data_IF_173770644746
#
_entry.id   IF_173770644746
#
_cell.length_a   1.000
_cell.length_b   1.000
_cell.length_c   1.000
_cell.angle_alpha   90.00
_cell.angle_beta   90.00
_cell.angle_gamma   90.00
#
_symmetry.space_group_name_H-M   'P 1'
#
loop_
_entity.id
_entity.type
_entity.pdbx_description
1 polymer ?
#
# COMPACT_ATOMS: atom_id res chain seq x y z
N UNK A 1 14.16 -3.37 20.18
CA UNK A 1 13.85 -4.17 19.02
C UNK A 1 12.65 -3.35 18.17
N UNK A 2 11.86 -2.60 18.24
CA UNK A 2 10.78 -1.94 17.54
C UNK A 2 11.15 -0.88 16.48
N UNK A 3 12.94 -0.63 16.61
CA UNK A 3 12.88 0.93 16.50
C UNK A 3 12.89 1.27 14.56
N UNK A 4 12.93 -0.26 13.89
CA UNK A 4 13.31 0.11 12.28
C UNK A 4 11.81 0.10 11.94
N UNK A 5 10.46 -0.76 12.51
CA UNK A 5 9.70 -0.92 12.24
C UNK A 5 8.78 0.69 12.51
N UNK A 6 9.08 1.53 13.54
CA UNK A 6 9.27 2.82 13.95
C UNK A 6 9.44 3.85 12.44
N UNK A 7 10.80 3.61 12.19
CA UNK A 7 11.34 4.14 10.95
C UNK A 7 10.42 4.40 10.23
N UNK A 8 10.14 2.90 9.37
CA UNK A 8 9.66 2.58 8.24
C UNK A 8 8.01 2.89 8.12
N UNK A 9 7.59 2.98 9.60
CA UNK A 9 5.50 3.34 9.77
C UNK A 9 5.79 4.68 8.80
N UNK A 10 7.02 5.23 10.02
CA UNK A 10 6.80 7.04 9.98
C UNK A 10 6.90 7.27 8.01
N UNK A 11 7.76 7.05 7.27
CA UNK A 11 8.02 6.93 5.85
C UNK A 11 6.93 6.60 5.28
N UNK A 12 6.38 5.25 5.45
CA UNK A 12 4.99 5.02 4.95
C UNK A 12 3.77 6.03 5.55
N UNK A 13 3.55 6.65 6.85
CA UNK A 13 2.60 7.61 6.98
C UNK A 13 2.69 8.49 6.32
N UNK A 14 4.43 9.32 5.89
CA UNK A 14 4.17 10.73 5.47
C UNK A 14 3.96 10.47 4.25
N UNK A 15 4.35 9.58 3.34
CA UNK A 15 4.09 9.13 1.74
C UNK A 15 3.04 8.88 1.72
N UNK A 16 1.74 8.27 2.83
CA UNK A 16 0.46 8.30 2.14
C UNK A 16 0.19 9.18 2.24
N UNK A 17 0.36 10.29 3.32
CA UNK A 17 -0.17 11.63 3.63
C UNK A 17 0.13 12.78 1.90
N UNK A 18 0.90 12.62 1.60
CA UNK A 18 1.35 12.72 0.30
C UNK A 18 0.44 12.38 -0.91
N UNK A 19 -0.03 10.90 -1.02
CA UNK A 19 -0.96 10.25 -1.74
C UNK A 19 -2.36 10.93 -1.74
N UNK A 20 -2.80 11.25 -0.03
CA UNK A 20 -3.93 12.05 0.29
C UNK A 20 -4.20 13.56 -0.51
N UNK A 21 -2.91 14.58 -0.17
CA UNK A 21 -2.91 15.27 -0.82
C UNK A 21 -2.49 15.71 -2.32
N UNK A 22 -2.47 14.89 -3.17
CA UNK A 22 -2.59 14.80 -4.46
C UNK A 22 -3.94 14.53 -4.90
N UNK A 23 -4.76 13.40 -4.24
CA UNK A 23 -6.21 12.99 -4.60
C UNK A 23 -6.97 14.21 -4.35
N UNK A 24 -6.52 15.44 -3.17
CA UNK A 24 -7.41 16.38 -2.96
C UNK A 24 -7.53 17.61 -4.18
N UNK A 25 -6.33 17.48 -4.57
CA UNK A 25 -6.27 18.86 -5.65
C UNK A 25 -7.18 18.99 -6.58
N UNK A 26 -7.70 18.11 -7.07
CA UNK A 26 -8.53 17.89 -8.42
C UNK A 26 -7.87 17.24 -9.68
N UNK A 27 -8.99 16.33 -10.06
CA UNK A 27 -8.33 15.74 -11.51
C UNK A 27 -8.32 16.66 -12.26
N UNK A 28 -6.98 16.21 -13.41
CA UNK A 28 -5.95 16.82 -14.45
C UNK A 28 -5.17 15.87 -14.56
N UNK A 29 -4.65 15.76 -16.00
CA UNK A 29 -3.76 14.26 -16.35
C UNK A 29 -2.78 14.65 -15.66
N UNK A 30 -1.69 15.67 -15.16
CA UNK A 30 -0.96 15.81 -14.64
C UNK A 30 -1.32 15.35 -12.91
N UNK A 31 -2.04 15.75 -12.32
CA UNK A 31 -2.45 15.48 -11.07
C UNK A 31 -2.35 13.80 -10.78
N UNK A 32 -3.22 13.22 -12.07
CA UNK A 32 -3.73 11.50 -12.85
C UNK A 32 -2.20 10.98 -12.48
N UNK A 33 -1.18 11.52 -13.34
CA UNK A 33 0.09 10.82 -13.53
C UNK A 33 0.88 11.13 -11.78
N UNK A 34 0.62 12.52 -10.88
CA UNK A 34 1.42 12.27 -9.71
C UNK A 34 1.06 11.18 -9.24
N UNK A 35 -0.85 10.86 -8.84
CA UNK A 35 -1.17 10.18 -7.85
C UNK A 35 -0.90 8.72 -8.37
N UNK A 36 -0.76 8.39 -9.70
CA UNK A 36 -0.46 7.38 -9.63
C UNK A 36 1.13 7.07 -9.31
N UNK A 37 2.04 7.95 -9.61
CA UNK A 37 3.57 7.59 -9.53
C UNK A 37 3.56 7.69 -8.26
N UNK A 38 2.83 8.40 -7.20
CA UNK A 38 2.57 8.36 -5.52
C UNK A 38 2.14 7.02 -4.89
N UNK A 39 0.96 6.20 -5.86
CA UNK A 39 0.85 4.98 -5.53
C UNK A 39 1.79 4.13 -5.68
N UNK A 40 2.67 4.11 -6.91
CA UNK A 40 3.59 3.28 -7.12
C UNK A 40 4.47 3.44 -5.68
N UNK A 41 5.58 4.52 -5.07
CA UNK A 41 5.96 4.26 -4.06
C UNK A 41 5.68 4.10 -2.51
N UNK A 42 4.38 4.45 -2.51
CA UNK A 42 3.09 3.70 -1.32
C UNK A 42 3.12 2.64 -1.35
N UNK A 43 2.86 1.51 -2.26
CA UNK A 43 2.90 0.38 -2.72
C UNK A 43 4.15 -0.35 -2.05
N UNK A 44 5.15 0.39 -2.47
CA UNK A 44 6.24 -0.01 -2.23
C UNK A 44 7.26 -0.24 -0.90
N UNK A 45 6.47 1.20 -0.20
CA UNK A 45 6.59 1.51 1.56
C UNK A 45 5.53 0.93 2.34
N UNK A 46 4.41 0.50 1.38
CA UNK A 46 3.73 -0.19 2.29
C UNK A 46 3.33 -1.96 2.74
N UNK A 47 4.33 -2.37 1.50
CA UNK A 47 4.44 -4.20 1.52
C UNK A 47 5.84 -4.47 2.25
N UNK A 48 6.94 -3.38 2.38
CA UNK A 48 8.02 -3.23 3.06
C UNK A 48 7.94 -2.97 4.53
N UNK A 49 7.17 -1.82 4.91
CA UNK A 49 6.53 -2.25 6.21
C UNK A 49 6.13 -3.19 6.98
N UNK A 50 5.02 -3.80 6.20
CA UNK A 50 4.68 -4.69 6.52
C UNK A 50 5.38 -5.94 6.53
N UNK A 51 6.14 -6.21 5.96
CA UNK A 51 7.40 -7.26 5.92
C UNK A 51 8.47 -7.40 7.54
N UNK A 52 8.28 -6.10 7.86
CA UNK A 52 9.40 -6.08 9.05
C UNK A 52 8.10 -6.13 9.99
N UNK A 53 7.41 -5.43 9.70
CA UNK A 53 5.81 -6.05 10.82
C UNK A 53 6.43 -8.01 11.10
N UNK A 54 5.76 -8.57 10.24
CA UNK A 54 5.53 -9.62 10.53
C UNK A 54 6.76 -10.38 10.85
N UNK A 55 8.09 -9.81 10.38
CA UNK A 55 9.38 -10.50 11.15
C UNK A 55 9.53 -10.40 12.43
N UNK A 56 9.37 -8.75 12.77
CA UNK A 56 9.49 -8.77 14.55
C UNK A 56 8.35 -8.66 15.21
N UNK A 57 7.01 -9.20 15.12
CA UNK A 57 6.09 -9.95 15.63
C UNK A 57 5.82 -10.93 15.84
N UNK A 58 5.91 -11.40 14.73
CA UNK A 58 5.48 -13.03 14.26
C UNK A 58 6.56 -13.78 13.85
N UNK A 59 7.88 -13.39 13.75
CA UNK A 59 8.68 -14.15 13.05
C UNK A 59 8.72 -15.06 11.51
N UNK A 60 7.85 -14.13 11.01
CA UNK A 60 8.01 -14.59 9.41
C UNK A 60 8.77 -13.70 8.76
N UNK A 61 9.51 -14.66 7.97
CA UNK A 61 10.42 -14.00 7.02
C UNK A 61 9.53 -13.97 5.68
N UNK A 62 9.30 -12.99 4.73
CA UNK A 62 8.37 -12.98 3.35
C UNK A 62 9.44 -12.22 2.64
N UNK A 63 9.06 -12.82 0.86
CA UNK A 63 9.90 -12.40 0.06
C UNK A 63 8.63 -11.54 -0.74
N UNK A 64 7.77 -11.84 -0.79
CA UNK A 64 6.77 -10.98 -1.73
C UNK A 64 5.43 -10.08 -1.19
N UNK A 65 5.08 -9.02 -1.51
CA UNK A 65 3.92 -7.99 -1.74
C UNK A 65 2.43 -9.49 -0.97
N UNK A 66 2.35 -10.06 -2.23
CA UNK A 66 1.21 -11.51 -2.29
C UNK A 66 1.44 -12.28 -0.77
N UNK A 67 2.38 -12.39 -0.24
CA UNK A 67 2.76 -13.23 0.69
C UNK A 67 2.57 -12.52 2.07
N UNK A 68 3.11 -11.09 1.94
CA UNK A 68 3.12 -10.31 3.64
C UNK A 68 1.39 -10.20 3.61
N UNK A 69 0.57 -9.59 2.29
CA UNK A 69 -0.56 -9.96 2.51
C UNK A 69 -1.08 -11.00 2.87
N UNK A 70 -1.07 -12.55 2.40
CA UNK A 70 -1.32 -13.29 2.96
C UNK A 70 -1.11 -13.72 4.50
N UNK A 71 0.00 -13.19 5.22
CA UNK A 71 0.52 -13.81 6.72
C UNK A 71 -0.25 -12.56 7.56
N UNK A 72 -0.74 -11.91 6.23
CA UNK A 72 -1.62 -10.29 7.55
C UNK A 72 -3.08 -11.37 8.34
N UNK A 73 -3.94 -11.76 7.36
CA UNK A 73 -4.44 -12.82 7.36
C UNK A 73 -4.28 -13.85 8.02
N UNK A 74 -3.89 -14.55 8.18
CA UNK A 74 -3.22 -15.84 8.82
C UNK A 74 -3.25 -15.69 10.37
N UNK A 75 -2.43 -14.16 10.34
CA UNK A 75 -2.42 -13.79 11.82
C UNK A 75 -3.75 -12.63 12.23
N UNK A 76 -4.74 -12.65 11.97
CA UNK A 76 -6.05 -12.32 11.93
C UNK A 76 -6.00 -10.69 12.32
N UNK A 77 -4.91 -10.08 11.23
CA UNK A 77 -4.90 -8.76 10.98
C UNK A 77 -5.71 -8.06 10.25
N UNK A 78 -5.92 -9.29 9.30
CA UNK A 78 -6.91 -8.62 8.42
C UNK A 78 -7.93 -9.43 7.78
N UNK A 79 -8.97 -8.87 6.99
CA UNK A 79 -9.94 -9.77 6.47
C UNK A 79 -9.93 -10.62 5.27
N UNK A 80 -10.36 -11.70 4.69
CA UNK A 80 -10.68 -12.22 3.53
C UNK A 80 -10.54 -11.36 2.55
N UNK A 81 -11.54 -10.06 2.35
CA UNK A 81 -11.91 -9.11 1.23
C UNK A 81 -10.76 -8.24 1.28
N UNK A 82 -10.15 -8.29 2.52
CA UNK A 82 -8.90 -6.74 2.71
C UNK A 82 -7.90 -7.97 1.75
N UNK A 83 -8.01 -9.03 1.82
CA UNK A 83 -6.55 -9.61 1.08
C UNK A 83 -6.69 -10.08 -0.51
N UNK A 84 -8.13 -9.86 -1.27
CA UNK A 84 -8.30 -10.23 -2.15
C UNK A 84 -7.78 -8.57 -2.48
N UNK A 85 -8.33 -7.46 -2.19
CA UNK A 85 -8.09 -6.11 -2.75
C UNK A 85 -6.47 -5.99 -3.13
N UNK A 86 -6.02 -6.97 -1.81
CA UNK A 86 -4.76 -6.58 -1.75
C UNK A 86 -4.06 -6.82 -2.69
N UNK A 87 -4.52 -8.41 -3.36
CA UNK A 87 -3.46 -9.13 -4.15
C UNK A 87 -4.04 -8.78 -5.76
N UNK A 88 -5.12 -7.86 -6.00
CA UNK A 88 -5.28 -7.00 -7.16
C UNK A 88 -4.91 -6.16 -7.24
N UNK A 89 -4.41 -5.38 -5.73
CA UNK A 89 -3.46 -3.59 -6.07
C UNK A 89 -2.11 -4.86 -5.98
N UNK A 90 -1.74 -5.37 -5.94
CA UNK A 90 -0.64 -6.25 -6.57
C UNK A 90 -0.46 -6.35 -7.97
N UNK A 91 -1.42 -6.87 -8.43
CA UNK A 91 -1.63 -7.21 -9.99
C UNK A 91 -1.19 -5.89 -10.46
N UNK A 92 -1.87 -4.52 -10.04
CA UNK A 92 -2.28 -3.08 -10.77
C UNK A 92 -1.46 -2.84 -10.91
N UNK A 93 -0.55 -2.91 -9.79
CA UNK A 93 1.02 -2.19 -9.21
C UNK A 93 1.96 -2.79 -10.61
N UNK A 94 1.81 -3.89 -10.80
CA UNK A 94 2.75 -4.77 -11.61
C UNK A 94 2.94 -4.64 -13.14
N UNK A 95 0.83 -3.76 -13.26
CA UNK A 95 0.97 -3.47 -14.61
C UNK A 95 1.31 -1.71 -14.82
N UNK A 96 1.52 -1.53 -13.98
CA UNK A 96 1.34 -0.27 -13.97
C UNK A 96 3.08 0.51 -14.87
N UNK A 97 4.08 -0.31 -14.24
CA UNK A 97 5.42 0.08 -14.83
C UNK A 97 5.45 -0.71 -16.88
N UNK A 98 4.48 -1.27 -16.77
CA UNK A 98 4.44 -2.17 -17.65
C UNK A 98 3.53 -1.18 -19.30
N UNK A 99 2.46 -0.38 -18.91
CA UNK A 99 2.00 0.41 -19.62
C UNK A 99 1.84 1.90 -19.68
N UNK A 100 1.46 2.39 -21.04
CA UNK A 100 1.38 3.97 -21.07
C UNK A 100 0.26 3.81 -21.61
N UNK A 101 -0.72 3.13 -21.45
CA UNK A 101 -1.96 3.74 -21.87
C UNK A 101 -2.79 4.40 -21.32
N UNK A 102 -3.41 5.53 -21.50
CA UNK A 102 -4.14 6.30 -20.95
C UNK A 102 -5.34 6.29 -20.57
N UNK A 103 -6.25 5.03 -20.98
CA UNK A 103 -7.37 4.33 -20.69
C UNK A 103 -7.06 3.71 -19.32
N UNK A 104 -5.75 2.95 -19.13
CA UNK A 104 -5.40 2.47 -17.88
C UNK A 104 -4.92 3.62 -16.85
N UNK A 105 -4.32 4.06 -17.40
CA UNK A 105 -4.45 5.63 -16.40
C UNK A 105 -5.60 5.46 -15.68
N UNK A 106 -6.60 5.99 -16.44
CA UNK A 106 -7.79 6.89 -15.59
C UNK A 106 -8.22 5.26 -14.96
N UNK A 107 -8.45 4.11 -15.32
CA UNK A 107 -9.01 3.24 -14.55
C UNK A 107 -8.10 2.96 -13.23
N UNK A 108 -6.82 2.93 -12.96
CA UNK A 108 -5.86 2.95 -11.96
C UNK A 108 -6.03 4.04 -10.91
N UNK A 109 -6.59 5.35 -11.56
CA UNK A 109 -6.05 6.59 -10.56
C UNK A 109 -7.55 6.32 -9.73
N UNK A 110 -8.67 6.34 -10.87
CA UNK A 110 -10.07 5.59 -10.31
C UNK A 110 -9.69 4.84 -9.04
N UNK A 111 -8.97 3.48 -9.32
CA UNK A 111 -8.83 2.37 -8.30
C UNK A 111 -8.25 2.82 -7.04
N UNK A 112 -7.42 3.69 -7.17
CA UNK A 112 -6.32 4.57 -6.97
C UNK A 112 -7.39 5.13 -5.46
N UNK A 113 -8.01 5.99 -6.16
CA UNK A 113 -9.13 6.49 -5.27
C UNK A 113 -10.19 6.33 -4.25
N UNK A 114 -10.65 5.14 -4.75
CA UNK A 114 -12.04 3.95 -4.25
C UNK A 114 -11.43 3.22 -3.37
N UNK A 115 -10.13 3.09 -3.95
CA UNK A 115 -9.97 1.56 -3.63
C UNK A 115 -8.63 1.46 -2.69
N UNK A 116 -7.60 1.86 -3.12
CA UNK A 116 -6.41 1.77 -3.17
C UNK A 116 -5.86 2.28 -1.65
N UNK A 117 -6.32 3.50 -1.93
CA UNK A 117 -6.22 4.74 -0.82
C UNK A 117 -6.69 4.15 0.35
N UNK A 118 -7.78 4.04 0.68
CA UNK A 118 -8.71 3.18 2.07
C UNK A 118 -8.38 2.17 2.65
N UNK A 119 -7.30 1.22 1.83
CA UNK A 119 -6.83 -0.06 1.99
C UNK A 119 -5.40 0.17 2.43
N UNK A 120 -4.61 0.91 2.16
CA UNK A 120 -3.42 1.37 2.26
C UNK A 120 -3.29 2.07 3.80
N UNK A 121 -4.20 2.64 3.78
CA UNK A 121 -4.65 3.65 5.16
C UNK A 121 -5.09 2.67 6.39
N UNK A 122 -6.13 1.92 6.51
CA UNK A 122 -6.30 0.52 7.07
C UNK A 122 -5.14 -0.18 7.34
N UNK A 123 -4.09 -0.53 6.20
CA UNK A 123 -2.64 -1.09 6.81
C UNK A 123 -1.49 -0.36 7.66
N UNK A 124 -1.52 1.09 7.55
CA UNK A 124 -1.04 1.57 8.26
C UNK A 124 -1.12 2.23 9.48
N UNK A 125 -2.88 1.92 9.63
CA UNK A 125 -3.30 1.70 11.08
C UNK A 125 -3.23 0.66 11.82
N UNK A 126 -3.08 -0.62 11.20
CA UNK A 126 -3.13 -2.09 11.67
C UNK A 126 -1.57 -1.96 11.96
N UNK A 127 -0.23 -1.50 11.72
CA UNK A 127 0.94 -1.72 11.75
C UNK A 127 0.79 -0.90 12.56
N UNK A 128 0.21 0.49 12.58
CA UNK A 128 0.86 1.36 14.41
C UNK A 128 -0.08 0.82 15.41
N UNK A 129 -0.96 0.40 15.19
CA UNK A 129 -1.59 -0.62 16.77
C UNK A 129 -0.60 -1.63 17.34
N UNK A 130 0.40 -2.10 16.28
CA UNK A 130 0.98 -3.67 16.48
C UNK A 130 2.87 -3.29 16.82
N UNK A 131 3.01 -1.64 16.66
CA UNK A 131 3.91 -0.90 17.58
C UNK A 131 3.86 -0.96 18.94
N UNK A 132 4.19 -1.57 19.62
CA UNK A 132 4.24 -1.58 20.99
C UNK A 132 5.97 -0.90 21.42
#
# INVERSE_FOLDING_TARGET
MDQTLKLKLKDFSKALKGLNEALGKGKSDLVRDSVIKRFEYNFELCWKTTKVLLYEKFGKDVFSPKECFRELLRNHLLEDTDVELLLRMTNDRNEIVHSYDEKFAEKIYSRIKKDYYPILKKLNEVIRKNIK
#
